data_IF_323970149424
#
_entry.id   IF_323970149424
#
_cell.length_a   1.000
_cell.length_b   1.000
_cell.length_c   1.000
_cell.angle_alpha   90.00
_cell.angle_beta   90.00
_cell.angle_gamma   90.00
#
_symmetry.space_group_name_H-M   'P 1'
#
loop_
_entity.id
_entity.type
_entity.pdbx_description
1 polymer ?
#
# COMPACT_ATOMS: atom_id res chain seq x y z
N UNK A 1 -2.33 -21.33 -23.69
CA UNK A 1 -2.34 -20.98 -24.79
C UNK A 1 -0.45 -20.03 -25.14
N UNK A 2 -0.16 -20.68 -25.67
CA UNK A 2 1.56 -20.23 -26.08
C UNK A 2 1.80 -18.61 -26.86
N UNK A 3 1.38 -18.00 -26.40
CA UNK A 3 1.33 -16.64 -26.99
C UNK A 3 3.08 -16.63 -27.71
N UNK A 4 3.40 -16.66 -29.23
CA UNK A 4 4.23 -16.37 -30.01
C UNK A 4 5.79 -14.99 -29.51
N UNK A 5 5.89 -14.93 -29.05
CA UNK A 5 6.87 -13.79 -28.38
C UNK A 5 7.44 -12.81 -29.86
N UNK A 6 7.14 -13.36 -31.16
CA UNK A 6 7.00 -12.71 -32.54
C UNK A 6 6.01 -11.65 -32.60
N UNK A 7 5.19 -12.39 -31.82
CA UNK A 7 3.74 -11.22 -32.31
C UNK A 7 4.20 -9.44 -31.04
N UNK A 8 4.93 -9.50 -30.39
CA UNK A 8 5.49 -8.17 -29.63
C UNK A 8 6.04 -7.39 -30.80
N UNK A 9 7.10 -8.28 -31.60
CA UNK A 9 7.78 -7.17 -32.69
C UNK A 9 7.13 -6.05 -33.58
N UNK A 10 6.02 -6.22 -33.79
CA UNK A 10 4.64 -5.75 -34.59
C UNK A 10 3.99 -4.61 -33.79
N UNK A 11 4.01 -4.72 -32.82
CA UNK A 11 3.16 -3.78 -31.97
C UNK A 11 3.68 -2.56 -31.35
N UNK A 12 3.27 -1.75 -32.12
CA UNK A 12 3.55 -0.10 -31.86
C UNK A 12 3.04 0.13 -30.95
N UNK A 13 3.56 0.69 -29.78
CA UNK A 13 3.29 1.36 -28.69
C UNK A 13 2.63 2.81 -29.06
N UNK A 14 1.57 2.81 -28.09
CA UNK A 14 0.81 4.27 -28.73
C UNK A 14 1.20 5.13 -27.76
N UNK A 15 1.24 6.15 -27.98
CA UNK A 15 1.54 7.51 -27.07
C UNK A 15 0.48 7.83 -25.96
N UNK A 16 -0.78 7.81 -26.85
CA UNK A 16 -2.03 7.72 -25.74
C UNK A 16 -2.13 6.72 -25.12
N UNK A 17 -1.65 5.51 -24.93
CA UNK A 17 -1.72 4.23 -23.77
C UNK A 17 -0.79 4.75 -23.22
N UNK A 18 0.74 5.16 -23.65
CA UNK A 18 1.57 5.56 -21.85
C UNK A 18 1.06 7.15 -21.33
N UNK A 19 0.48 7.61 -22.21
CA UNK A 19 -0.30 8.70 -21.62
C UNK A 19 -1.32 8.85 -20.10
N UNK A 20 -2.10 7.33 -20.84
CA UNK A 20 -3.20 6.86 -19.68
C UNK A 20 -2.34 6.26 -18.57
N UNK A 21 -1.50 5.80 -18.96
CA UNK A 21 -0.85 4.80 -17.80
C UNK A 21 -0.28 6.38 -16.84
N UNK A 22 0.59 6.89 -17.21
CA UNK A 22 1.04 7.73 -16.65
C UNK A 22 0.22 8.89 -15.89
N UNK A 23 -0.73 9.04 -16.46
CA UNK A 23 -2.21 9.78 -15.75
C UNK A 23 -2.37 9.34 -14.66
N UNK A 24 -3.14 8.34 -15.03
CA UNK A 24 -3.30 6.92 -13.87
C UNK A 24 -3.00 6.73 -13.11
N UNK A 25 -1.41 6.76 -12.90
CA UNK A 25 -0.60 7.32 -11.45
C UNK A 25 -0.50 8.43 -11.22
N UNK A 26 -0.29 9.32 -11.71
CA UNK A 26 -0.37 10.61 -11.08
C UNK A 26 -1.70 11.16 -10.41
N UNK A 27 -2.80 10.40 -10.70
CA UNK A 27 -4.13 10.63 -10.23
C UNK A 27 -4.34 10.04 -9.31
N UNK A 28 -3.77 8.63 -8.94
CA UNK A 28 -4.43 7.75 -8.19
C UNK A 28 -3.69 8.11 -7.15
N UNK A 29 -1.89 8.76 -6.79
CA UNK A 29 -1.26 9.39 -5.90
C UNK A 29 -1.47 10.91 -5.46
N UNK A 30 -2.31 11.75 -6.17
CA UNK A 30 -2.80 12.70 -6.29
C UNK A 30 -1.88 14.01 -6.21
N UNK A 31 -0.73 13.54 -7.19
CA UNK A 31 0.19 14.67 -7.78
C UNK A 31 -0.76 15.81 -8.77
N UNK A 32 -1.97 16.57 -7.85
CA UNK A 32 -2.33 17.11 -9.04
C UNK A 32 -1.67 18.23 -9.94
N UNK A 33 -0.46 18.98 -9.52
CA UNK A 33 0.31 19.98 -10.06
C UNK A 33 0.89 19.11 -11.15
N UNK A 34 1.09 18.08 -10.67
CA UNK A 34 1.72 16.81 -11.99
C UNK A 34 1.08 16.88 -12.72
N UNK A 35 -0.46 16.56 -12.78
CA UNK A 35 -1.56 16.08 -13.57
C UNK A 35 -1.81 17.31 -14.47
N UNK A 36 -1.93 18.96 -13.84
CA UNK A 36 -2.33 19.47 -14.58
C UNK A 36 -0.93 20.22 -15.65
N UNK A 37 0.46 20.16 -15.19
CA UNK A 37 0.85 20.12 -16.11
C UNK A 37 1.50 18.98 -17.33
N UNK A 38 1.03 17.67 -16.85
CA UNK A 38 1.25 16.79 -17.64
C UNK A 38 -0.18 17.13 -18.92
N UNK A 39 -1.22 17.23 -18.44
CA UNK A 39 -2.45 17.69 -19.51
C UNK A 39 -2.11 18.52 -20.52
N UNK A 40 -1.12 19.67 -20.25
CA UNK A 40 -1.22 21.27 -20.65
C UNK A 40 -0.17 20.70 -21.56
N UNK A 41 0.94 19.66 -21.40
CA UNK A 41 1.55 19.47 -22.33
C UNK A 41 1.84 18.26 -23.26
N UNK A 42 0.79 17.49 -22.95
CA UNK A 42 0.17 16.13 -23.58
C UNK A 42 -1.17 16.50 -24.62
N UNK A 43 -2.04 17.70 -24.30
CA UNK A 43 -3.45 17.80 -24.74
C UNK A 43 -4.26 17.00 -24.39
N UNK A 44 -4.44 16.18 -23.03
CA UNK A 44 -5.21 15.09 -23.35
C UNK A 44 -6.36 15.83 -22.67
N UNK A 45 -7.72 15.63 -22.66
CA UNK A 45 -8.81 15.42 -22.15
C UNK A 45 -8.30 15.44 -20.64
N UNK A 46 -8.85 16.29 -19.97
CA UNK A 46 -9.00 16.43 -18.12
C UNK A 46 -10.56 15.75 -18.00
N UNK A 47 -10.69 14.64 -16.98
CA UNK A 47 -11.33 13.91 -16.87
C UNK A 47 -12.55 14.94 -15.60
N UNK A 48 -13.71 15.61 -15.70
CA UNK A 48 -13.74 16.64 -14.72
C UNK A 48 -14.09 16.23 -13.41
N UNK A 49 -14.20 15.20 -12.98
CA UNK A 49 -14.30 14.60 -11.59
C UNK A 49 -13.07 14.89 -10.38
N UNK A 50 -12.08 14.30 -11.85
CA UNK A 50 -10.76 13.70 -10.01
C UNK A 50 -10.15 14.91 -9.64
N UNK A 51 -10.49 16.01 -9.86
CA UNK A 51 -9.64 17.14 -8.82
C UNK A 51 -9.93 17.02 -7.42
N UNK A 52 -11.47 17.22 -7.18
CA UNK A 52 -12.30 17.36 -5.92
C UNK A 52 -11.86 16.57 -4.58
N UNK A 53 -11.90 14.73 -5.68
CA UNK A 53 -11.71 14.00 -4.99
C UNK A 53 -10.01 13.95 -4.50
N UNK A 54 -9.31 14.20 -5.62
CA UNK A 54 -7.80 14.10 -5.26
C UNK A 54 -7.41 15.11 -4.03
N UNK A 55 -7.75 16.13 -4.08
CA UNK A 55 -7.18 16.67 -2.54
C UNK A 55 -7.99 16.35 -1.46
N UNK A 56 -9.07 16.05 -1.08
CA UNK A 56 -9.35 14.91 0.09
C UNK A 56 -9.34 14.10 0.20
N UNK A 57 -8.59 13.47 -0.59
CA UNK A 57 -7.58 11.90 -1.25
C UNK A 57 -6.57 12.66 -0.40
N UNK A 58 -5.23 13.45 -0.48
CA UNK A 58 -4.29 14.03 -0.51
C UNK A 58 -4.28 13.86 0.72
N UNK A 59 -5.47 14.59 1.38
CA UNK A 59 -5.72 15.12 3.10
C UNK A 59 -5.59 13.82 4.03
N UNK A 60 -6.54 12.69 3.24
CA UNK A 60 -6.26 11.92 4.61
C UNK A 60 -4.82 10.96 4.15
N UNK A 61 -4.46 10.69 3.12
CA UNK A 61 -3.27 10.35 2.94
C UNK A 61 -2.24 10.83 3.72
N UNK A 62 -1.62 12.68 3.52
CA UNK A 62 -1.12 13.34 4.55
C UNK A 62 -1.05 12.96 5.91
N UNK A 63 -2.84 12.86 6.64
CA UNK A 63 -2.63 12.81 7.95
C UNK A 63 -2.44 11.25 8.42
N UNK A 64 -2.60 10.43 8.00
CA UNK A 64 -2.08 8.76 8.02
C UNK A 64 -0.41 9.02 8.16
N UNK A 65 0.05 9.08 7.06
CA UNK A 65 1.30 9.39 6.82
C UNK A 65 2.09 10.21 8.19
N UNK A 66 1.80 11.32 8.52
CA UNK A 66 2.40 12.14 9.77
C UNK A 66 2.23 11.62 10.67
N UNK A 67 1.38 10.54 11.31
CA UNK A 67 0.65 9.78 12.21
C UNK A 67 -0.25 10.74 12.98
N UNK A 68 -0.99 11.48 12.25
CA UNK A 68 -2.36 12.11 12.84
C UNK A 68 -3.76 11.08 12.54
N UNK A 69 -3.65 10.03 12.90
CA UNK A 69 -4.39 8.65 12.29
C UNK A 69 -5.85 9.20 12.38
N UNK A 70 -6.33 9.55 13.92
CA UNK A 70 -7.76 10.16 14.23
C UNK A 70 -8.16 11.01 13.37
N UNK A 71 -7.34 11.42 13.09
CA UNK A 71 -7.66 13.38 11.68
C UNK A 71 -8.07 12.50 10.61
N UNK A 72 -7.12 11.50 10.06
CA UNK A 72 -7.49 10.57 8.43
C UNK A 72 -8.43 9.83 8.82
N UNK A 73 -9.17 9.09 9.93
CA UNK A 73 -10.50 8.43 10.54
C UNK A 73 -11.63 9.65 10.02
N UNK A 74 -11.03 10.25 11.20
CA UNK A 74 -12.72 11.38 10.58
C UNK A 74 -12.91 11.66 9.17
N UNK A 75 -11.80 12.05 8.62
CA UNK A 75 -11.87 12.84 7.36
C UNK A 75 -12.69 11.63 6.17
N UNK A 76 -12.00 9.81 6.55
CA UNK A 76 -12.30 9.26 5.83
C UNK A 76 -13.54 8.39 5.87
N UNK A 77 -14.09 8.75 7.03
CA UNK A 77 -15.94 8.47 7.41
C UNK A 77 -16.77 9.85 7.05
N UNK A 78 -16.02 10.99 6.80
CA UNK A 78 -16.28 12.01 6.03
C UNK A 78 -16.40 11.63 4.40
N UNK A 79 -15.73 11.43 3.86
CA UNK A 79 -15.85 11.09 2.28
C UNK A 79 -15.97 9.99 2.17
N UNK A 80 -15.84 8.71 2.39
CA UNK A 80 -16.35 7.13 2.74
C UNK A 80 -16.99 6.47 3.27
N UNK A 81 -18.03 6.68 3.69
CA UNK A 81 -19.22 6.39 4.54
C UNK A 81 -19.18 4.88 5.21
N UNK A 82 -18.87 4.21 6.04
CA UNK A 82 -18.83 3.06 6.35
C UNK A 82 -17.41 2.03 5.93
N UNK A 83 -16.86 2.94 5.45
CA UNK A 83 -15.54 2.16 4.62
C UNK A 83 -15.19 1.23 6.07
N UNK A 84 -14.50 1.84 7.16
CA UNK A 84 -13.95 1.37 8.14
C UNK A 84 -14.27 0.32 8.59
N UNK A 85 -16.33 0.72 9.09
CA UNK A 85 -16.69 -0.23 9.50
C UNK A 85 -16.86 -1.55 8.79
N UNK A 86 -16.34 -1.49 7.57
CA UNK A 86 -16.92 -2.69 6.42
C UNK A 86 -14.86 -3.11 6.17
N UNK A 87 -14.35 -2.88 6.59
CA UNK A 87 -12.74 -3.24 6.74
C UNK A 87 -12.01 -2.80 7.98
N UNK A 88 -12.46 -4.15 8.49
CA UNK A 88 -11.59 -4.07 9.59
C UNK A 88 -9.86 -4.15 9.98
N UNK A 89 -9.89 -4.88 9.46
CA UNK A 89 -7.77 -4.64 8.81
C UNK A 89 -7.87 -3.22 8.95
N UNK A 90 -8.07 -2.45 7.87
CA UNK A 90 -7.40 -0.76 7.57
C UNK A 90 -7.59 -0.36 8.90
N UNK A 91 -8.83 -0.89 9.84
CA UNK A 91 -9.33 0.34 10.91
C UNK A 91 -8.54 -0.05 11.65
N UNK A 92 -7.93 -1.40 12.48
CA UNK A 92 -6.99 -1.69 13.18
C UNK A 92 -5.38 -0.95 13.14
N UNK A 93 -5.46 -1.01 12.02
CA UNK A 93 -3.71 -0.85 10.81
C UNK A 93 -3.95 1.32 10.93
N UNK A 94 -4.80 1.84 11.16
CA UNK A 94 -4.99 3.32 11.26
C UNK A 94 -5.09 3.55 13.41
N UNK A 95 -6.25 2.96 13.96
CA UNK A 95 -5.80 2.88 15.39
C UNK A 95 -4.64 3.05 15.73
N UNK A 96 -3.65 1.48 14.98
CA UNK A 96 -2.26 1.50 15.50
C UNK A 96 -1.35 2.61 15.28
N UNK A 97 -1.21 3.18 14.14
CA UNK A 97 -0.56 4.85 13.93
C UNK A 97 -0.61 5.00 15.15
N UNK A 98 -1.92 5.56 15.80
CA UNK A 98 -2.32 6.43 16.51
C UNK A 98 -1.11 5.60 18.20
N UNK A 99 -1.69 4.88 18.26
CA UNK A 99 -1.49 4.02 19.77
C UNK A 99 0.42 4.53 19.72
N UNK A 100 0.84 4.15 18.33
CA UNK A 100 2.29 4.26 18.11
C UNK A 100 2.86 5.64 18.06
N UNK A 101 1.98 6.67 17.63
CA UNK A 101 2.48 8.33 18.08
C UNK A 101 2.22 8.06 19.61
N UNK A 102 1.45 8.09 19.91
CA UNK A 102 0.96 8.09 21.48
C UNK A 102 2.55 7.36 22.41
N UNK A 103 3.02 6.22 21.90
CA UNK A 103 4.05 5.64 22.18
C UNK A 103 5.66 6.63 22.13
N UNK A 104 5.28 6.75 21.21
CA UNK A 104 6.87 7.88 20.46
C UNK A 104 6.45 9.36 21.52
N UNK A 105 5.88 9.58 21.57
CA UNK A 105 5.45 10.59 22.90
C UNK A 105 5.70 10.43 24.02
N UNK A 106 5.52 9.52 24.25
CA UNK A 106 6.11 9.03 25.96
C UNK A 106 4.92 8.96 26.77
N UNK A 107 3.87 9.10 25.78
CA UNK A 107 2.64 8.89 26.94
C UNK A 107 1.82 7.85 27.16
N UNK A 108 2.39 7.04 27.87
CA UNK A 108 2.26 5.63 27.90
C UNK A 108 1.01 5.71 28.86
N UNK A 109 0.32 6.36 29.62
CA UNK A 109 -1.45 5.97 30.35
C UNK A 109 -1.86 6.09 29.25
N UNK A 110 -1.97 7.31 28.27
CA UNK A 110 -2.99 8.23 27.21
C UNK A 110 -2.45 6.74 26.11
N UNK A 111 -1.70 5.97 26.11
CA UNK A 111 -1.58 4.71 25.24
C UNK A 111 -2.43 3.83 25.60
N UNK A 112 -2.34 3.35 27.09
CA UNK A 112 -2.94 2.50 27.56
C UNK A 112 -4.04 2.45 27.85
N UNK A 113 -4.70 3.43 27.89
CA UNK A 113 -6.57 4.28 27.77
C UNK A 113 -6.83 4.05 26.75
N UNK A 114 -6.04 4.16 25.61
CA UNK A 114 -6.73 4.41 23.76
C UNK A 114 -6.81 3.12 23.50
N UNK A 115 -5.33 2.07 23.60
CA UNK A 115 -5.50 0.65 23.44
C UNK A 115 -6.52 0.11 24.04
N UNK A 116 -6.98 0.03 25.60
CA UNK A 116 -8.36 -0.31 25.81
C UNK A 116 -9.98 -0.04 25.79
N UNK A 117 -9.48 1.19 25.13
CA UNK A 117 -10.77 1.68 24.45
C UNK A 117 -11.09 1.38 23.08
N UNK A 118 -9.78 1.70 22.01
CA UNK A 118 -10.23 1.38 21.16
C UNK A 118 -9.69 0.06 20.02
N UNK A 119 -9.19 -0.55 20.62
CA UNK A 119 -8.47 -1.79 20.20
C UNK A 119 -8.98 -2.93 21.00
N UNK A 120 -9.51 -2.99 22.71
CA UNK A 120 -9.90 -4.14 23.05
C UNK A 120 -11.10 -4.61 21.84
N UNK A 121 -12.35 -4.27 21.12
CA UNK A 121 -13.11 -4.61 19.90
C UNK A 121 -12.56 -5.55 19.33
N UNK A 122 -11.34 -5.51 18.88
CA UNK A 122 -10.42 -6.53 17.91
C UNK A 122 -9.72 -7.59 18.58
N UNK A 123 -10.36 -8.10 19.88
CA UNK A 123 -9.76 -9.37 20.94
C UNK A 123 -10.33 -10.55 20.57
N UNK A 124 -11.04 -10.22 20.20
CA UNK A 124 -11.97 -11.96 19.44
C UNK A 124 -11.11 -12.50 18.26
N UNK A 125 -10.38 -11.93 17.43
CA UNK A 125 -9.53 -12.43 16.00
C UNK A 125 -8.01 -12.73 16.35
N UNK A 126 -7.72 -13.80 16.90
CA UNK A 126 -6.05 -13.74 17.01
C UNK A 126 -5.09 -13.18 16.42
N UNK A 127 -5.24 -12.78 14.44
CA UNK A 127 -4.37 -12.02 14.08
C UNK A 127 -4.49 -10.54 14.57
N UNK A 128 -5.18 -10.27 15.50
CA UNK A 128 -5.10 -8.60 15.85
C UNK A 128 -4.45 -8.69 17.01
N UNK A 129 -4.91 -10.00 18.05
CA UNK A 129 -4.46 -10.28 19.24
C UNK A 129 -2.56 -10.17 19.04
N UNK A 130 -2.23 -10.83 17.96
CA UNK A 130 -0.90 -10.94 17.80
C UNK A 130 -0.29 -9.85 17.70
N UNK A 131 -1.28 -9.15 16.39
CA UNK A 131 -0.38 -8.00 15.92
C UNK A 131 -0.31 -6.48 17.00
N UNK A 132 -1.00 -6.41 18.77
CA UNK A 132 -1.70 -5.96 19.06
C UNK A 132 -0.24 -5.77 20.38
N UNK A 133 -0.14 -7.37 20.65
CA UNK A 133 0.93 -7.46 21.69
C UNK A 133 2.04 -6.98 21.29
N UNK A 134 2.61 -7.29 20.15
CA UNK A 134 3.97 -7.00 19.16
C UNK A 134 3.45 -4.75 19.19
N UNK A 135 2.63 -4.55 19.01
CA UNK A 135 2.12 -2.91 19.75
C UNK A 135 2.65 -2.79 21.06
N UNK A 136 1.69 -3.72 21.80
CA UNK A 136 1.85 -3.24 23.28
C UNK A 136 3.45 -3.59 23.57
N UNK A 137 4.15 -4.68 23.23
CA UNK A 137 6.03 -4.76 23.54
C UNK A 137 6.62 -3.09 23.21
N UNK A 138 6.51 -2.25 22.60
CA UNK A 138 6.71 -1.21 22.49
C UNK A 138 7.19 -0.60 23.72
N UNK A 139 6.18 -0.62 24.74
CA UNK A 139 5.74 0.00 25.83
C UNK A 139 6.70 -0.25 27.01
N UNK A 140 7.46 -1.86 26.52
CA UNK A 140 7.98 -2.32 27.94
C UNK A 140 9.81 -1.67 27.67
N UNK A 141 9.61 -0.94 26.38
CA UNK A 141 11.05 -0.20 26.54
C UNK A 141 10.82 1.62 26.76
N UNK A 142 12.53 2.12 27.23
CA UNK A 142 11.97 3.43 27.30
C UNK A 142 12.24 4.22 25.95
N UNK A 143 13.30 3.43 25.24
CA UNK A 143 13.22 4.23 24.09
C UNK A 143 12.83 2.83 22.54
N UNK A 144 11.57 3.22 22.51
CA UNK A 144 10.58 2.36 21.24
C UNK A 144 11.93 2.05 20.21
N UNK A 145 12.61 2.91 19.72
CA UNK A 145 13.19 2.54 18.79
C UNK A 145 14.28 1.31 18.88
N UNK A 146 14.72 1.10 19.69
CA UNK A 146 15.56 -0.23 20.23
C UNK A 146 14.80 -1.62 20.74
N UNK A 147 13.59 -1.11 20.98
CA UNK A 147 12.70 -2.37 20.67
C UNK A 147 13.09 -3.32 19.87
N UNK A 148 12.76 -4.91 19.25
CA UNK A 148 12.44 -5.67 18.65
C UNK A 148 11.63 -5.03 17.39
N UNK A 149 10.44 -4.69 18.16
CA UNK A 149 9.18 -4.16 17.37
C UNK A 149 9.57 -2.33 16.65
N UNK A 150 10.61 -1.96 16.50
CA UNK A 150 11.22 -1.19 15.91
C UNK A 150 10.42 -0.48 14.48
N UNK A 151 10.42 -1.60 13.59
CA UNK A 151 9.73 -1.81 12.39
C UNK A 151 8.66 -1.06 12.04
N UNK A 152 7.69 -1.73 13.62
CA UNK A 152 6.28 -0.78 13.33
C UNK A 152 6.59 0.85 14.00
N UNK A 153 7.29 1.45 13.96
CA UNK A 153 7.71 2.95 14.10
C UNK A 153 7.85 3.63 12.61
N UNK A 154 8.43 2.78 11.64
CA UNK A 154 9.35 3.49 10.74
C UNK A 154 8.32 3.87 9.87
N UNK A 155 8.94 4.70 9.05
CA UNK A 155 8.15 5.58 7.94
C UNK A 155 7.65 4.66 6.85
N UNK A 156 8.10 3.42 6.57
CA UNK A 156 7.69 2.44 5.63
C UNK A 156 6.51 1.90 5.76
N UNK A 157 6.13 1.68 7.58
CA UNK A 157 4.92 0.78 8.00
C UNK A 157 3.63 2.21 7.76
N UNK A 158 3.89 3.37 8.21
CA UNK A 158 3.76 4.35 8.11
C UNK A 158 2.75 4.52 6.26
N UNK A 159 3.64 4.61 5.60
CA UNK A 159 3.58 4.41 4.27
C UNK A 159 2.32 3.67 3.71
N UNK A 160 3.24 2.17 3.73
CA UNK A 160 1.88 0.91 3.36
C UNK A 160 0.79 1.17 4.60
N UNK A 161 0.34 1.77 5.32
CA UNK A 161 -1.22 1.90 5.94
C UNK A 161 -1.90 3.07 5.30
N UNK A 162 -1.11 4.41 4.97
CA UNK A 162 -2.09 5.41 4.31
C UNK A 162 -2.05 4.79 2.79
N UNK A 163 -1.06 4.37 2.00
CA UNK A 163 -1.11 3.53 0.80
C UNK A 163 -2.56 2.32 0.60
N UNK A 164 -2.42 2.01 1.74
CA UNK A 164 -3.51 0.91 1.99
C UNK A 164 -5.18 1.53 2.44
N UNK A 165 -5.09 2.62 2.91
CA UNK A 165 -5.95 3.64 2.62
C UNK A 165 -6.61 4.25 1.64
N UNK A 166 -5.50 4.78 0.82
CA UNK A 166 -5.56 5.59 -0.76
C UNK A 166 -6.25 4.22 -1.27
N UNK A 167 -6.38 3.39 -1.46
CA UNK A 167 -6.34 2.13 -2.31
C UNK A 167 -8.21 1.62 -2.05
N UNK A 168 -8.09 2.09 -0.23
CA UNK A 168 -9.69 1.42 -0.26
C UNK A 168 -10.48 2.39 -0.76
N UNK A 169 -10.21 3.73 -0.38
CA UNK A 169 -11.33 4.60 -0.74
C UNK A 169 -11.24 5.05 -2.31
N UNK A 170 -10.49 4.64 -2.93
CA UNK A 170 -10.83 4.59 -4.18
C UNK A 170 -11.48 3.49 -4.61
N UNK A 171 -11.05 2.29 -4.19
CA UNK A 171 -11.73 1.27 -4.10
C UNK A 171 -13.92 1.15 -3.74
N UNK A 172 -13.58 2.28 -2.74
CA UNK A 172 -15.06 2.59 -2.43
C UNK A 172 -15.57 3.09 -3.41
N UNK A 173 -15.12 4.25 -4.13
CA UNK A 173 -15.52 4.83 -5.31
C UNK A 173 -15.68 4.03 -6.50
N UNK A 174 -15.25 2.98 -6.48
CA UNK A 174 -15.13 2.60 -7.79
C UNK A 174 -14.30 1.86 -8.47
N UNK A 175 -13.29 2.92 -8.02
CA UNK A 175 -11.86 3.57 -8.93
C UNK A 175 -11.02 2.14 -8.50
N UNK A 176 -9.97 2.11 -9.51
CA UNK A 176 -8.89 0.79 -9.29
C UNK A 176 -8.28 1.01 -8.56
N UNK A 177 -8.06 0.03 -7.16
CA UNK A 177 -7.38 -0.10 -6.22
C UNK A 177 -5.46 -0.04 -6.63
N UNK A 178 -5.28 -0.09 -7.90
CA UNK A 178 -4.01 -0.58 -8.39
C UNK A 178 -3.95 0.53 -9.91
N UNK A 179 -2.61 1.46 -10.04
CA UNK A 179 -2.89 2.12 -11.19
C UNK A 179 -2.67 1.23 -12.35
N UNK A 180 -2.54 1.46 -13.58
CA UNK A 180 -2.25 0.80 -14.49
C UNK A 180 -1.14 0.52 -14.35
N UNK A 181 -0.06 1.87 -13.94
CA UNK A 181 1.44 1.05 -14.02
C UNK A 181 2.03 0.35 -13.21
N UNK A 182 1.45 0.25 -11.68
CA UNK A 182 1.54 -0.68 -10.94
C UNK A 182 1.36 -2.45 -11.44
N UNK A 183 0.05 -2.84 -11.99
CA UNK A 183 -0.81 -3.39 -12.76
C UNK A 183 0.07 -4.13 -13.76
N UNK A 184 0.65 -3.24 -14.95
CA UNK A 184 1.65 -3.60 -15.56
C UNK A 184 2.99 -4.41 -15.01
N UNK A 185 3.83 -3.28 -14.24
CA UNK A 185 4.46 -3.77 -13.98
C UNK A 185 4.59 -5.55 -13.18
N UNK A 186 3.67 -5.75 -12.19
CA UNK A 186 3.49 -7.20 -11.45
C UNK A 186 3.00 -7.60 -12.70
N UNK A 187 2.48 -7.71 -13.81
CA UNK A 187 2.17 -8.74 -14.84
C UNK A 187 3.93 -8.94 -15.86
N UNK A 188 4.42 -7.52 -15.82
CA UNK A 188 5.97 -7.80 -16.63
C UNK A 188 6.84 -8.52 -15.66
N UNK A 189 6.81 -8.65 -14.14
CA UNK A 189 7.24 -9.37 -12.89
C UNK A 189 7.12 -10.80 -13.50
N UNK A 190 5.97 -10.64 -13.31
CA UNK A 190 5.62 -12.44 -13.01
C UNK A 190 6.06 -13.32 -14.90
N UNK A 191 5.72 -12.51 -15.76
CA UNK A 191 5.97 -12.72 -17.11
C UNK A 191 7.55 -13.25 -17.48
N UNK A 192 8.73 -12.23 -16.81
CA UNK A 192 9.95 -11.97 -16.46
C UNK A 192 10.09 -13.50 -16.01
N UNK A 193 10.19 -13.82 -14.38
CA UNK A 193 10.08 -15.42 -14.01
C UNK A 193 9.84 -16.23 -14.70
N UNK A 194 8.89 -16.56 -15.68
CA UNK A 194 7.77 -17.87 -15.96
C UNK A 194 8.69 -17.95 -17.38
N UNK A 195 9.27 -16.56 -17.90
CA UNK A 195 9.97 -16.99 -19.41
C UNK A 195 11.51 -17.16 -18.39
N UNK A 196 12.04 -16.31 -17.50
CA UNK A 196 13.43 -17.09 -16.45
C UNK A 196 13.61 -19.03 -16.02
N UNK A 197 12.07 -19.17 -15.62
CA UNK A 197 11.78 -20.23 -15.50
C UNK A 197 12.02 -21.50 -16.51
N UNK A 198 11.62 -21.14 -17.67
CA UNK A 198 11.66 -21.96 -18.81
C UNK A 198 12.67 -22.28 -18.85
N UNK A 199 14.02 -21.00 -19.57
CA UNK A 199 15.60 -21.30 -19.33
C UNK A 199 16.35 -22.18 -18.41
N UNK A 200 15.71 -22.43 -17.59
CA UNK A 200 15.98 -23.30 -15.98
C UNK A 200 15.87 -24.80 -16.16
N UNK A 201 14.78 -24.96 -16.98
CA UNK A 201 14.43 -26.56 -17.34
C UNK A 201 15.30 -26.49 -18.42
N UNK A 202 15.89 -26.18 -18.98
CA UNK A 202 17.11 -26.66 -20.36
C UNK A 202 18.20 -26.29 -19.80
N UNK A 203 19.11 -25.63 -18.95
CA UNK A 203 20.19 -26.11 -18.33
C UNK A 203 20.54 -27.60 -18.04
N UNK A 204 21.40 -27.96 -18.01
CA UNK A 204 22.09 -29.06 -17.90
C UNK A 204 22.04 -29.21 -16.13
N UNK A 205 21.63 -30.21 -15.39
CA UNK A 205 20.92 -30.66 -14.40
C UNK A 205 22.40 -29.42 -13.30
N UNK A 206 21.53 -29.30 -12.41
CA UNK A 206 22.51 -28.65 -11.13
C UNK A 206 23.41 -30.08 -10.59
N UNK A 207 24.86 -29.75 -10.85
CA UNK A 207 25.77 -30.64 -9.74
C UNK A 207 24.88 -31.18 -8.45
N UNK A 208 24.69 -32.66 -8.56
CA UNK A 208 23.94 -33.48 -7.56
C UNK A 208 25.46 -34.57 -7.16
N UNK A 209 25.74 -34.06 -5.93
CA UNK A 209 27.16 -34.37 -4.88
C UNK A 209 26.74 -35.62 -4.47
N UNK A 210 25.18 -36.12 -4.27
CA UNK A 210 24.84 -37.66 -4.62
C UNK A 210 25.17 -38.75 -5.32
N UNK A 211 24.73 -37.78 -6.92
CA UNK A 211 24.67 -38.95 -7.90
C UNK A 211 26.59 -39.01 -8.18
N UNK A 212 27.23 -38.04 -8.07
CA UNK A 212 28.69 -37.85 -8.37
C UNK A 212 29.35 -39.22 -7.36
N UNK A 213 28.58 -39.42 -6.29
CA UNK A 213 28.95 -40.14 -5.37
C UNK A 213 28.59 -41.93 -5.50
N UNK A 214 27.76 -41.62 -6.74
CA UNK A 214 27.77 -43.22 -6.75
C UNK A 214 27.86 -43.31 -8.34
N UNK A 215 28.82 -42.78 -8.65
CA UNK A 215 29.02 -43.24 -10.21
C UNK A 215 31.49 -43.80 -9.92
#
# INVERSE_FOLDING_TARGET
MDVDPRQYEHLAVNDNDIHNIVMSYLVHNCFKETVESFIACTGMKQPSDYLEDMEKRKKIFQFALEGNALMAIELTEQLATNLLEKNKDLHFDLLSLHFVELVCSRKCTEALEFAQMKLAPFDKEQKYVEKLEDFMALLAYEEPEKSPMFHLLSLEYRQHVAESLNRAILAHANHPSYTAMERLIQQTTVVRQCLNQEHAKDGPPPFSLKDFLKS
#
